data_IF_226894310276
#
_entry.id   IF_226894310276
#
_cell.length_a   1.000
_cell.length_b   1.000
_cell.length_c   1.000
_cell.angle_alpha   90.00
_cell.angle_beta   90.00
_cell.angle_gamma   90.00
#
_symmetry.space_group_name_H-M   'P 1'
#
loop_
_entity.id
_entity.type
_entity.pdbx_description
1 polymer ?
#
# COMPACT_ATOMS: atom_id res chain seq x y z
N UNK A 1 -36.77 -5.65 -9.30
CA UNK A 1 -37.10 -4.62 -8.77
C UNK A 1 -36.03 -3.66 -8.48
N UNK A 2 -35.82 -2.95 -9.48
CA UNK A 2 -34.98 -1.70 -9.32
C UNK A 2 -35.17 -0.65 -8.44
N UNK A 3 -34.22 -0.23 -7.12
CA UNK A 3 -34.70 0.15 -6.06
C UNK A 3 -33.90 1.63 -6.00
N UNK A 4 -34.38 2.42 -6.98
CA UNK A 4 -33.92 3.98 -6.32
C UNK A 4 -32.70 4.28 -5.78
N UNK A 5 -31.60 5.07 -6.91
CA UNK A 5 -30.53 5.92 -6.42
C UNK A 5 -31.45 7.31 -6.11
N UNK A 6 -31.47 7.95 -4.93
CA UNK A 6 -31.08 9.83 -4.45
C UNK A 6 -30.82 9.30 -3.33
N UNK A 7 -29.10 9.65 -3.17
CA UNK A 7 -28.52 10.86 -1.87
C UNK A 7 -29.33 10.03 -0.47
N UNK A 8 -28.17 8.69 -0.07
CA UNK A 8 -27.96 8.30 1.29
C UNK A 8 -26.68 8.79 1.34
N UNK A 9 -27.21 10.33 2.72
CA UNK A 9 -26.21 10.72 3.55
C UNK A 9 -26.84 9.31 4.35
N UNK A 10 -25.43 8.27 4.85
CA UNK A 10 -25.24 7.05 5.16
C UNK A 10 -23.89 6.67 5.27
N UNK A 11 -23.97 5.78 6.15
CA UNK A 11 -22.91 4.63 5.97
C UNK A 11 -23.24 3.39 5.86
N UNK A 12 -22.78 2.42 4.93
CA UNK A 12 -22.79 1.37 4.52
C UNK A 12 -21.40 0.17 3.61
N UNK A 13 -21.65 -0.69 4.06
CA UNK A 13 -20.60 -1.50 4.11
C UNK A 13 -21.11 -2.77 3.33
N UNK A 14 -19.41 -3.69 2.41
CA UNK A 14 -19.41 -4.40 1.94
C UNK A 14 -19.69 -6.19 2.17
N UNK A 15 -19.56 -7.69 1.71
CA UNK A 15 -19.96 -8.62 2.57
C UNK A 15 -18.52 -8.73 3.10
N UNK A 16 -17.49 -8.00 2.43
CA UNK A 16 -16.03 -8.11 3.91
C UNK A 16 -15.91 -6.93 4.87
N UNK A 17 -17.04 -6.74 5.15
CA UNK A 17 -17.49 -5.54 6.19
C UNK A 17 -16.53 -4.01 5.74
N UNK A 18 -15.56 -4.03 5.02
CA UNK A 18 -15.08 -2.74 4.04
C UNK A 18 -16.73 -1.55 4.01
N UNK A 19 -16.30 -0.41 4.50
CA UNK A 19 -17.42 0.98 4.24
C UNK A 19 -17.78 0.95 3.10
N UNK A 20 -18.40 1.10 2.10
CA UNK A 20 -18.29 1.50 0.22
C UNK A 20 -19.06 2.80 0.38
N UNK A 21 -19.60 2.97 1.45
CA UNK A 21 -20.68 4.43 1.69
C UNK A 21 -20.37 5.24 2.85
N UNK A 22 -20.01 6.27 2.55
CA UNK A 22 -20.02 7.63 3.57
C UNK A 22 -20.29 8.62 3.27
N UNK A 23 -21.55 8.88 3.96
CA UNK A 23 -21.52 10.46 3.46
C UNK A 23 -22.25 11.43 2.01
N UNK A 24 -22.56 10.13 1.06
CA UNK A 24 -22.49 10.52 -0.12
C UNK A 24 -21.28 9.95 -1.11
N UNK A 25 -19.92 9.71 -0.85
CA UNK A 25 -18.69 8.95 -1.07
C UNK A 25 -18.74 7.99 -0.94
N UNK A 26 -18.65 7.15 -2.31
CA UNK A 26 -18.91 5.68 -2.54
C UNK A 26 -17.65 4.90 -3.03
N UNK A 27 -16.93 4.42 -1.80
CA UNK A 27 -15.82 3.87 -2.33
C UNK A 27 -15.60 2.58 -2.87
N UNK A 28 -14.41 1.96 -3.47
CA UNK A 28 -14.66 0.75 -4.09
C UNK A 28 -13.30 0.31 -3.50
N UNK A 29 -13.40 -1.13 -3.22
CA UNK A 29 -11.94 -2.45 -2.85
C UNK A 29 -11.85 -3.36 -3.96
N UNK A 30 -10.53 -3.83 -3.72
CA UNK A 30 -9.91 -5.11 -4.75
C UNK A 30 -10.31 -6.15 -3.92
N UNK A 31 -10.29 -7.64 -4.45
CA UNK A 31 -10.84 -8.89 -3.39
C UNK A 31 -9.76 -8.77 -2.34
N UNK A 32 -8.90 -8.31 -2.03
CA UNK A 32 -7.91 -8.25 -1.15
C UNK A 32 -7.93 -6.93 -0.02
N UNK A 33 -8.91 -6.07 -0.19
CA UNK A 33 -9.63 -5.09 0.68
C UNK A 33 -8.75 -3.88 0.81
N UNK A 34 -8.76 -3.51 -0.55
CA UNK A 34 -7.47 -2.64 -0.82
C UNK A 34 -8.30 -1.69 -1.07
N UNK A 35 -8.28 -0.44 -0.98
CA UNK A 35 -9.24 0.98 -1.42
C UNK A 35 -8.37 1.38 -3.03
N UNK A 36 -9.17 1.35 -3.83
CA UNK A 36 -9.00 2.03 -4.95
C UNK A 36 -9.91 3.03 -5.88
N UNK A 37 -10.86 3.13 -5.05
CA UNK A 37 -11.60 5.03 -5.82
C UNK A 37 -12.45 4.80 -4.82
N UNK A 38 -12.46 6.26 -4.88
CA UNK A 38 -13.48 6.78 -4.10
C UNK A 38 -13.98 8.02 -4.87
N UNK A 39 -16.03 7.88 -4.91
CA UNK A 39 -16.09 8.80 -5.89
C UNK A 39 -17.68 9.33 -5.45
N UNK A 40 -17.94 11.05 -5.68
CA UNK A 40 -19.39 11.05 -5.65
C UNK A 40 -19.60 11.47 -7.05
N UNK A 41 -21.10 10.44 -6.97
CA UNK A 41 -21.50 10.51 -9.04
C UNK A 41 -21.49 11.70 -9.54
N UNK A 42 -21.04 12.46 -10.50
CA UNK A 42 -21.27 13.35 -11.25
C UNK A 42 -20.68 14.91 -10.74
N UNK A 43 -19.83 14.56 -9.64
CA UNK A 43 -19.15 15.27 -8.67
C UNK A 43 -17.70 15.43 -9.17
N UNK A 44 -16.67 14.35 -8.21
CA UNK A 44 -15.56 14.18 -8.26
C UNK A 44 -14.88 12.51 -8.03
N UNK A 45 -14.30 12.47 -8.76
CA UNK A 45 -13.56 10.72 -8.76
C UNK A 45 -12.20 10.64 -8.73
N UNK A 46 -11.56 9.85 -7.39
CA UNK A 46 -10.28 9.97 -6.74
C UNK A 46 -10.26 8.24 -7.25
N UNK A 47 -8.78 7.47 -8.37
CA UNK A 47 -8.31 6.68 -8.55
C UNK A 47 -7.27 6.28 -8.16
N UNK A 48 -6.51 5.41 -7.40
CA UNK A 48 -5.98 5.13 -6.78
C UNK A 48 -4.51 3.42 -7.62
N UNK A 49 -4.10 3.79 -8.05
CA UNK A 49 -3.08 2.50 -8.64
C UNK A 49 -2.08 2.06 -7.65
N UNK A 50 -1.91 0.43 -7.09
CA UNK A 50 -1.22 0.71 -5.80
C UNK A 50 -0.24 -1.06 -6.62
N UNK A 51 0.85 -1.04 -6.08
CA UNK A 51 1.90 -2.00 -6.80
C UNK A 51 1.63 -3.06 -5.93
N UNK A 52 2.41 -4.43 -5.45
CA UNK A 52 2.28 -5.74 -5.04
C UNK A 52 2.76 -5.59 -3.55
N UNK A 53 3.45 -4.31 -3.33
CA UNK A 53 3.55 -4.32 -1.92
C UNK A 53 2.31 -3.40 -1.18
N UNK A 54 0.84 -2.89 -1.65
CA UNK A 54 -0.16 -2.50 -1.26
C UNK A 54 0.48 -0.69 -1.07
N UNK A 55 1.89 -0.29 -2.04
CA UNK A 55 1.96 1.11 -1.65
C UNK A 55 1.23 1.53 -3.28
N UNK A 56 0.73 3.25 -2.79
CA UNK A 56 -0.12 4.13 -3.90
C UNK A 56 0.88 4.19 -4.71
N UNK A 57 1.22 3.71 -6.67
CA UNK A 57 1.68 4.29 -7.43
C UNK A 57 1.76 5.18 -7.86
N UNK A 58 0.27 5.31 -7.80
CA UNK A 58 0.00 6.55 -9.17
C UNK A 58 -1.74 7.33 -8.27
N UNK A 59 -2.22 8.26 -8.66
CA UNK A 59 -3.38 8.86 -7.78
C UNK A 59 -4.05 9.72 -9.36
N UNK A 60 -5.41 9.28 -9.45
CA UNK A 60 -5.78 9.92 -10.51
C UNK A 60 -6.72 10.61 -10.00
N UNK A 61 -7.06 11.98 -10.11
CA UNK A 61 -8.16 13.37 -9.65
C UNK A 61 -8.85 13.57 -10.65
N UNK A 62 -10.42 13.07 -11.56
CA UNK A 62 -11.18 13.44 -12.37
C UNK A 62 -12.24 14.55 -11.40
N UNK A 63 -12.49 15.76 -12.14
CA UNK A 63 -13.43 16.27 -11.84
C UNK A 63 -14.39 15.87 -12.83
N UNK A 64 -15.63 15.29 -12.33
CA UNK A 64 -16.99 14.48 -13.02
C UNK A 64 -17.41 15.38 -14.02
N UNK A 65 -17.47 17.06 -13.48
CA UNK A 65 -18.16 17.89 -14.03
C UNK A 65 -18.14 18.77 -15.52
N UNK A 66 -16.41 18.90 -15.35
CA UNK A 66 -16.22 19.35 -16.00
C UNK A 66 -15.12 18.09 -17.08
N UNK A 67 -14.73 16.89 -16.58
CA UNK A 67 -14.45 15.74 -17.03
C UNK A 67 -12.86 16.20 -17.31
N UNK A 68 -12.53 16.91 -16.60
CA UNK A 68 -10.80 17.64 -15.89
C UNK A 68 -10.05 16.28 -15.54
N UNK A 69 -8.72 15.55 -15.56
CA UNK A 69 -8.42 14.65 -15.55
C UNK A 69 -6.80 15.27 -14.92
N UNK A 70 -6.18 14.71 -13.46
CA UNK A 70 -5.04 15.25 -12.90
C UNK A 70 -4.59 14.11 -12.64
N UNK A 71 -3.51 13.65 -13.02
CA UNK A 71 -2.85 12.42 -12.54
C UNK A 71 -1.11 12.50 -11.96
N UNK A 72 -0.77 12.08 -10.90
CA UNK A 72 0.69 12.01 -10.56
C UNK A 72 0.94 10.95 -10.48
N UNK A 73 2.44 10.41 -10.42
CA UNK A 73 3.24 8.91 -10.13
C UNK A 73 4.10 9.42 -8.91
N UNK A 74 4.09 8.28 -7.56
CA UNK A 74 4.87 8.11 -6.90
C UNK A 74 6.14 7.22 -7.25
N UNK A 75 7.02 7.95 -6.91
CA UNK A 75 8.03 6.96 -6.65
C UNK A 75 8.81 6.76 -5.36
N UNK A 76 9.85 5.88 -5.01
CA UNK A 76 9.76 5.46 -3.75
C UNK A 76 11.64 5.22 -3.62
N UNK A 77 12.02 5.32 -3.08
CA UNK A 77 13.77 5.46 -2.46
C UNK A 77 13.85 3.84 -1.53
N UNK A 78 13.24 3.29 -1.64
CA UNK A 78 13.72 1.89 -0.95
C UNK A 78 11.66 1.29 -0.58
N UNK A 79 11.75 -0.30 -0.02
CA UNK A 79 10.84 -1.00 0.06
C UNK A 79 9.80 -0.32 0.95
N UNK A 80 9.46 0.84 1.91
CA UNK A 80 8.70 1.67 2.41
C UNK A 80 7.60 2.39 1.71
N UNK A 81 6.69 2.98 1.80
CA UNK A 81 5.66 3.34 1.52
C UNK A 81 5.99 4.83 1.41
N UNK A 82 7.22 5.71 2.18
CA UNK A 82 7.23 7.08 2.10
C UNK A 82 8.13 7.73 0.64
N UNK A 83 6.83 8.60 0.29
CA UNK A 83 7.26 9.35 -1.20
C UNK A 83 8.21 9.87 -1.48
N UNK A 84 9.05 9.77 -1.95
CA UNK A 84 10.32 10.36 -3.00
C UNK A 84 10.12 11.13 -3.96
N UNK A 85 9.56 10.69 -4.52
CA UNK A 85 9.40 11.45 -5.78
C UNK A 85 8.11 11.41 -6.14
N UNK A 86 7.98 12.91 -6.93
CA UNK A 86 6.27 12.62 -7.44
C UNK A 86 6.97 13.30 -9.11
N UNK A 87 6.33 12.37 -10.23
CA UNK A 87 6.16 12.24 -11.80
C UNK A 87 4.88 13.10 -12.00
N UNK A 88 4.56 13.75 -13.33
CA UNK A 88 3.56 13.72 -14.09
C UNK A 88 3.29 13.06 -15.00
N UNK A 89 2.70 12.62 -15.80
CA UNK A 89 1.98 11.40 -16.79
C UNK A 89 3.11 11.63 -17.81
N UNK A 90 3.80 13.08 -18.31
CA UNK A 90 4.90 12.97 -19.22
C UNK A 90 6.02 12.14 -18.55
N UNK A 91 6.73 12.13 -17.16
CA UNK A 91 7.24 11.61 -17.02
C UNK A 91 8.73 12.92 -16.07
N UNK A 92 8.35 13.90 -16.31
CA UNK A 92 9.13 15.32 -15.66
C UNK A 92 9.05 14.59 -14.21
N UNK A 93 9.93 15.13 -13.69
CA UNK A 93 9.87 15.29 -12.39
C UNK A 93 9.35 16.46 -11.66
N UNK A 94 8.28 16.16 -10.67
CA UNK A 94 7.28 17.43 -10.34
C UNK A 94 8.15 17.91 -8.98
N UNK A 95 8.24 16.76 -8.12
CA UNK A 95 8.77 16.93 -6.87
C UNK A 95 9.47 16.05 -6.47
N UNK A 96 10.51 16.11 -5.38
CA UNK A 96 11.21 15.22 -4.35
C UNK A 96 11.39 15.75 -2.87
N UNK A 97 10.82 14.67 -2.15
CA UNK A 97 10.78 14.76 -0.57
C UNK A 97 11.45 14.28 0.15
N UNK A 98 12.61 15.07 0.68
CA UNK A 98 13.78 14.50 1.90
C UNK A 98 13.10 14.92 3.43
N UNK A 99 13.44 13.64 4.15
CA UNK A 99 13.13 13.41 5.51
C UNK A 99 14.36 14.14 6.44
N UNK A 100 14.24 15.31 7.10
CA UNK A 100 15.60 15.59 8.06
C UNK A 100 15.44 14.90 9.22
N UNK A 101 16.93 15.39 10.16
CA UNK A 101 16.61 14.96 11.21
C UNK A 101 15.59 16.25 11.72
N UNK A 102 15.05 15.23 12.92
CA UNK A 102 14.36 16.33 13.86
C UNK A 102 13.04 16.16 13.64
N UNK A 103 12.86 15.48 11.97
CA UNK A 103 11.39 15.11 11.81
C UNK A 103 10.84 15.89 10.31
N UNK A 104 11.35 17.24 10.24
CA UNK A 104 11.23 18.51 9.20
C UNK A 104 11.28 17.55 7.55
N UNK A 105 9.99 17.78 6.96
CA UNK A 105 9.98 17.19 5.68
C UNK A 105 10.75 18.28 4.68
N UNK A 106 11.20 18.14 3.71
CA UNK A 106 11.53 19.14 2.85
C UNK A 106 11.13 18.63 1.11
N UNK A 107 10.07 19.26 1.14
CA UNK A 107 9.41 19.02 -0.46
C UNK A 107 10.17 20.04 -1.53
N UNK A 108 11.09 19.80 -2.38
CA UNK A 108 11.25 20.33 -2.72
C UNK A 108 10.53 20.41 -4.55
N UNK A 109 10.13 21.68 -5.16
CA UNK A 109 9.25 21.75 -6.20
C UNK A 109 10.02 21.99 -7.60
N UNK A 110 10.10 21.55 -8.66
CA UNK A 110 10.87 21.51 -9.60
C UNK A 110 10.36 22.87 -10.30
N UNK A 111 11.90 23.67 -10.84
CA UNK A 111 11.55 24.52 -11.37
C UNK A 111 10.73 25.92 -10.99
N UNK A 112 9.76 25.80 -9.64
CA UNK A 112 9.10 26.97 -9.53
C UNK A 112 9.54 27.70 -8.26
N UNK A 113 10.53 27.36 -7.82
CA UNK A 113 10.92 28.08 -6.63
C UNK A 113 10.30 28.37 -5.45
N UNK A 114 9.19 27.67 -5.22
CA UNK A 114 8.57 27.47 -4.19
C UNK A 114 8.63 26.33 -3.08
N UNK A 115 9.70 26.31 -3.26
CA UNK A 115 9.76 24.80 -2.03
C UNK A 115 9.44 24.74 -0.65
N UNK A 116 8.71 24.23 -0.26
CA UNK A 116 8.13 23.94 1.24
C UNK A 116 8.70 22.90 2.06
N UNK A 117 9.27 23.82 2.93
CA UNK A 117 9.69 23.07 4.81
C UNK A 117 8.62 23.14 5.54
N UNK A 118 8.27 21.47 5.96
CA UNK A 118 6.96 21.03 6.98
C UNK A 118 7.84 20.82 8.44
N UNK A 119 7.47 21.48 9.17
CA UNK A 119 8.07 21.27 10.97
C UNK A 119 6.56 20.49 11.87
N UNK A 120 6.91 19.10 11.87
CA UNK A 120 6.14 18.73 12.76
C UNK A 120 6.12 18.91 14.11
N UNK A 121 5.24 19.01 14.83
CA UNK A 121 4.90 18.55 16.28
C UNK A 121 5.35 17.34 17.06
N UNK A 122 5.62 17.07 18.05
CA UNK A 122 5.71 15.88 18.92
C UNK A 122 5.08 15.14 18.45
N UNK A 123 3.67 14.87 18.31
CA UNK A 123 3.17 13.60 18.01
C UNK A 123 3.54 13.43 16.32
N UNK A 124 4.23 14.12 15.51
CA UNK A 124 4.29 13.90 14.14
C UNK A 124 3.39 14.86 12.93
N UNK A 125 2.32 15.70 13.58
CA UNK A 125 1.33 16.36 12.89
C UNK A 125 2.19 17.41 12.33
N UNK A 126 2.15 18.02 11.45
CA UNK A 126 2.85 19.39 10.28
C UNK A 126 1.91 20.57 11.49
N UNK A 127 2.71 21.35 11.90
CA UNK A 127 2.10 22.19 12.74
C UNK A 127 2.63 23.59 11.93
N UNK A 128 3.27 23.59 11.11
CA UNK A 128 3.53 24.90 10.36
C UNK A 128 4.36 24.39 8.99
N UNK A 129 4.21 25.42 7.78
CA UNK A 129 4.72 25.01 6.69
C UNK A 129 5.54 26.88 6.89
N UNK A 130 6.91 26.19 5.65
CA UNK A 130 7.46 27.77 5.33
C UNK A 130 7.76 27.29 3.83
N UNK A 131 7.19 28.33 3.10
CA UNK A 131 7.57 29.03 1.35
C UNK A 131 8.01 30.28 1.56
N UNK A 132 9.28 30.24 0.83
CA UNK A 132 9.95 31.87 -0.05
C UNK A 132 9.94 32.53 1.58
N UNK A 133 10.29 32.27 2.91
CA UNK A 133 10.28 32.86 3.96
C UNK A 133 9.28 33.27 4.82
N UNK A 134 7.72 32.68 4.15
CA UNK A 134 6.62 33.08 4.70
C UNK A 134 6.41 31.76 6.04
N UNK A 135 6.03 31.69 6.73
CA UNK A 135 5.19 30.92 7.70
C UNK A 135 4.10 31.08 8.28
N UNK A 136 3.30 29.70 7.90
CA UNK A 136 1.99 29.06 8.23
C UNK A 136 1.53 28.08 8.98
N UNK A 137 0.91 28.44 9.99
CA UNK A 137 0.65 27.59 11.06
C UNK A 137 -0.23 26.55 10.94
N UNK A 138 -0.75 25.64 11.76
CA UNK A 138 -1.90 24.69 11.28
C UNK A 138 -1.82 24.33 12.49
N UNK A 139 -3.34 23.26 13.04
CA UNK A 139 -3.41 22.82 14.77
C UNK A 139 -4.55 21.85 13.70
N UNK A 140 -4.36 20.62 14.56
CA UNK A 140 -5.27 19.64 14.28
C UNK A 140 -5.97 19.12 15.64
N UNK A 141 -7.04 18.81 15.48
CA UNK A 141 -7.81 17.60 16.57
C UNK A 141 -6.36 16.83 16.92
N UNK A 142 -7.19 15.91 17.84
CA UNK A 142 -6.70 14.46 18.23
C UNK A 142 -6.86 13.45 16.88
N UNK A 143 -8.01 13.40 16.27
CA UNK A 143 -8.29 12.68 15.09
C UNK A 143 -8.25 12.95 13.99
N UNK A 144 -6.99 14.44 13.50
CA UNK A 144 -6.41 14.69 12.63
C UNK A 144 -7.79 15.95 11.42
N UNK A 145 -8.63 16.32 12.59
CA UNK A 145 -9.65 17.52 11.79
C UNK A 145 -8.54 18.15 11.95
N UNK A 146 -8.38 19.35 10.58
CA UNK A 146 -8.17 20.62 10.99
C UNK A 146 -8.78 21.49 11.50
N UNK A 147 -8.12 21.88 12.17
CA UNK A 147 -8.85 23.34 13.10
C UNK A 147 -8.87 24.67 12.29
N UNK A 148 -7.85 25.07 11.07
CA UNK A 148 -7.73 25.62 10.50
C UNK A 148 -7.11 25.16 9.09
N UNK A 149 -6.63 25.83 7.99
CA UNK A 149 -6.14 25.54 6.63
C UNK A 149 -5.42 24.38 6.84
N UNK A 150 -5.36 23.54 5.54
CA UNK A 150 -4.38 22.35 5.16
C UNK A 150 -3.21 22.92 4.70
N UNK A 151 -1.87 22.21 4.93
CA UNK A 151 -0.92 22.66 4.58
C UNK A 151 -0.91 22.30 2.59
N UNK A 152 0.11 23.10 2.20
CA UNK A 152 0.08 22.84 0.73
C UNK A 152 1.48 22.32 0.47
N UNK A 153 1.61 21.06 0.72
CA UNK A 153 3.03 20.66 0.89
C UNK A 153 3.26 19.44 -0.09
N UNK A 154 2.46 19.33 -0.75
CA UNK A 154 2.70 17.56 -2.26
C UNK A 154 1.91 18.12 -3.25
N UNK A 155 2.58 17.79 -4.15
CA UNK A 155 1.68 18.19 -5.87
C UNK A 155 -0.09 17.65 -5.20
N UNK A 156 -0.93 18.44 -6.04
CA UNK A 156 -1.90 17.90 -6.59
C UNK A 156 -2.89 18.31 -5.62
N UNK A 157 -3.95 17.65 -5.00
CA UNK A 157 -5.49 17.26 -4.06
C UNK A 157 -4.91 16.56 -2.80
N UNK A 158 -3.61 16.64 -2.89
CA UNK A 158 -2.75 15.80 -1.81
C UNK A 158 -2.26 16.25 -0.88
N UNK A 159 -2.02 16.07 0.82
CA UNK A 159 -0.66 16.63 1.50
C UNK A 159 -0.99 15.93 2.49
N UNK A 160 0.56 16.41 2.98
CA UNK A 160 0.73 15.87 4.80
C UNK A 160 0.12 16.68 5.90
N UNK A 161 -0.99 16.13 6.40
CA UNK A 161 -1.16 17.61 7.44
C UNK A 161 -0.75 16.41 9.24
N UNK A 162 -1.57 16.02 9.52
CA UNK A 162 -1.80 15.40 10.57
C UNK A 162 -0.85 13.62 10.09
N UNK A 163 -0.28 13.40 11.40
CA UNK A 163 0.73 12.63 10.99
C UNK A 163 2.04 12.62 9.19
N UNK A 164 1.97 13.99 9.62
CA UNK A 164 2.21 14.31 7.88
C UNK A 164 4.10 13.57 8.13
N UNK A 165 4.59 14.24 9.56
CA UNK A 165 5.82 13.67 9.53
C UNK A 165 6.26 12.00 8.99
N UNK A 166 5.06 11.29 8.83
CA UNK A 166 4.81 9.56 8.08
C UNK A 166 4.75 9.46 7.20
N UNK A 167 4.73 10.72 6.84
CA UNK A 167 4.46 10.88 5.09
C UNK A 167 2.66 10.44 4.71
N UNK A 168 1.94 10.42 5.78
CA UNK A 168 0.57 9.90 6.04
C UNK A 168 -0.72 10.98 5.32
N UNK A 169 -1.03 10.04 3.84
CA UNK A 169 -1.45 11.06 2.28
C UNK A 169 -3.02 11.74 2.96
N UNK A 170 -3.07 12.44 3.40
CA UNK A 170 -4.37 13.01 3.45
C UNK A 170 -5.13 13.41 1.97
N UNK A 171 -5.83 13.13 1.60
CA UNK A 171 -6.57 13.06 0.11
C UNK A 171 -7.51 13.93 0.26
N UNK A 172 -8.18 15.28 -0.32
CA UNK A 172 -8.76 16.52 0.24
C UNK A 172 -9.31 16.61 -1.25
N UNK A 173 -9.82 16.55 -2.29
CA UNK A 173 -9.82 16.88 -3.44
C UNK A 173 -11.53 17.00 -3.13
N UNK A 174 -11.62 18.63 -3.74
CA UNK A 174 -13.31 19.42 -3.33
C UNK A 174 -14.22 18.77 -4.14
N UNK A 175 -15.17 18.47 -3.15
CA UNK A 175 -16.64 17.46 -3.09
C UNK A 175 -16.27 16.48 -2.97
N UNK A 176 -15.12 15.63 -2.41
CA UNK A 176 -15.12 14.74 -1.37
C UNK A 176 -15.17 14.88 0.20
N UNK A 177 -15.55 13.93 1.12
CA UNK A 177 -14.87 13.98 2.57
C UNK A 177 -13.58 13.45 2.24
N UNK A 178 -12.24 14.29 3.16
CA UNK A 178 -11.28 14.28 3.07
C UNK A 178 -10.59 12.89 3.93
N UNK A 179 -9.90 11.96 3.38
CA UNK A 179 -9.63 10.36 4.08
C UNK A 179 -7.60 10.68 3.84
N UNK A 180 -7.49 9.71 5.02
CA UNK A 180 -5.87 9.62 5.17
C UNK A 180 -6.07 7.91 4.76
N UNK A 181 -4.91 7.95 3.90
CA UNK A 181 -4.44 6.49 3.59
C UNK A 181 -2.90 6.48 4.54
N UNK A 182 -3.96 5.34 5.41
CA UNK A 182 -3.04 4.79 6.59
C UNK A 182 -1.54 3.82 6.12
N UNK A 183 -2.18 2.88 5.24
CA UNK A 183 -1.44 1.56 4.27
C UNK A 183 -2.36 0.68 4.52
N UNK A 184 -2.45 -0.30 5.02
CA UNK A 184 -3.91 -1.68 4.81
C UNK A 184 -5.34 -1.05 4.63
N UNK A 185 -5.28 0.51 5.46
CA UNK A 185 -6.89 0.89 5.98
C UNK A 185 -6.63 2.02 5.48
N UNK A 186 -8.08 2.23 5.19
CA UNK A 186 -8.27 4.06 4.84
C UNK A 186 -9.23 4.38 6.06
N UNK A 187 -8.32 5.73 6.98
CA UNK A 187 -8.48 6.64 7.79
C UNK A 187 -9.93 7.89 7.56
N UNK A 188 -10.71 7.74 8.39
CA UNK A 188 -11.71 9.14 8.04
C UNK A 188 -11.34 10.13 9.41
N UNK A 189 -11.36 11.02 9.12
CA UNK A 189 -10.87 11.94 10.21
C UNK A 189 -12.13 12.67 11.14
N UNK A 190 -13.15 12.84 10.05
CA UNK A 190 -14.55 13.23 10.58
C UNK A 190 -15.18 11.96 11.86
N UNK A 191 -15.12 10.65 11.80
CA UNK A 191 -15.33 9.76 12.86
C UNK A 191 -14.16 9.22 13.59
N UNK A 192 -13.29 9.43 13.26
CA UNK A 192 -11.96 9.41 13.97
C UNK A 192 -11.63 7.39 13.95
N UNK A 193 -11.84 7.10 13.06
CA UNK A 193 -12.43 5.23 12.81
C UNK A 193 -11.80 4.94 11.42
N UNK A 194 -11.14 4.06 11.10
CA UNK A 194 -11.15 3.06 9.61
C UNK A 194 -12.17 2.86 9.36
N UNK A 195 -12.26 2.88 7.66
CA UNK A 195 -13.42 2.55 6.85
C UNK A 195 -13.10 0.85 6.68
N UNK A 196 -12.10 0.23 6.74
CA UNK A 196 -12.52 -1.44 7.07
C UNK A 196 -12.34 -2.35 8.35
N UNK A 197 -12.36 -3.28 8.37
CA UNK A 197 -12.02 -3.87 9.64
C UNK A 197 -10.28 -4.42 9.32
N UNK A 198 -10.04 -4.17 10.73
CA UNK A 198 -8.92 -4.84 10.64
C UNK A 198 -8.05 -5.72 10.18
N UNK A 199 -7.26 -6.04 9.28
CA UNK A 199 -6.59 -7.60 8.65
C UNK A 199 -6.58 -8.17 9.84
N UNK A 200 -5.83 -8.02 11.15
CA UNK A 200 -5.12 -8.46 11.98
C UNK A 200 -6.64 -8.65 13.02
N UNK A 201 -7.00 -9.97 13.29
CA UNK A 201 -8.26 -10.25 14.50
C UNK A 201 -7.41 -10.46 15.35
N UNK A 202 -8.54 -10.01 16.59
CA UNK A 202 -8.31 -9.19 18.06
C UNK A 202 -7.49 -8.47 18.57
N UNK A 203 -6.93 -7.65 17.37
CA UNK A 203 -6.37 -6.36 17.27
C UNK A 203 -6.72 -5.49 17.95
N UNK A 204 -8.23 -5.15 18.30
CA UNK A 204 -8.70 -3.90 18.72
C UNK A 204 -9.98 -3.93 19.70
N UNK A 205 -10.28 -3.26 20.02
CA UNK A 205 -11.70 -3.27 21.28
C UNK A 205 -12.87 -3.33 20.07
N UNK A 206 -12.29 -2.66 19.11
CA UNK A 206 -13.32 -2.68 17.98
C UNK A 206 -12.44 -2.95 16.43
N UNK A 207 -13.24 -3.79 15.70
CA UNK A 207 -12.34 -3.45 14.31
C UNK A 207 -12.27 -2.37 13.78
N UNK A 208 -12.76 -1.33 13.87
CA UNK A 208 -12.72 0.07 12.87
C UNK A 208 -12.06 1.27 13.81
N UNK A 209 -11.82 0.95 15.13
CA UNK A 209 -11.16 1.76 15.96
C UNK A 209 -10.10 1.93 16.01
N UNK A 210 -9.24 3.56 15.47
CA UNK A 210 -7.88 3.34 15.77
C UNK A 210 -7.96 3.51 17.13
N UNK A 211 -6.25 4.05 17.90
CA UNK A 211 -6.21 3.63 18.53
C UNK A 211 -6.76 4.51 19.85
N UNK A 212 -7.06 4.12 21.04
CA UNK A 212 -7.55 4.72 22.00
C UNK A 212 -7.35 5.80 22.96
N UNK A 213 -5.99 6.47 22.16
CA UNK A 213 -5.02 7.43 22.65
C UNK A 213 -4.60 8.15 21.28
N UNK A 214 -5.08 9.10 20.81
CA UNK A 214 -4.53 9.62 20.30
C UNK A 214 -3.53 10.24 19.87
N UNK A 215 -3.53 11.20 20.62
CA UNK A 215 -2.58 12.19 21.45
C UNK A 215 -1.06 11.80 21.48
N UNK A 216 -1.07 10.13 22.32
CA UNK A 216 0.33 9.58 22.81
C UNK A 216 0.67 8.32 21.86
N UNK A 217 -0.27 8.01 20.77
CA UNK A 217 -0.40 6.46 20.37
C UNK A 217 -0.52 6.94 18.86
N UNK A 218 -0.19 6.28 17.80
CA UNK A 218 -0.90 6.33 16.54
C UNK A 218 -0.40 4.90 15.83
N UNK A 219 -1.69 5.18 15.13
CA UNK A 219 -1.57 3.91 13.81
C UNK A 219 -0.92 4.15 12.51
N UNK A 220 0.25 3.89 11.92
CA UNK A 220 0.65 4.20 10.49
C UNK A 220 0.81 3.33 9.90
N UNK A 221 0.32 1.78 10.27
CA UNK A 221 0.13 0.84 8.91
C UNK A 221 -1.05 0.46 8.63
N UNK A 222 -1.99 1.26 9.54
CA UNK A 222 -3.60 0.36 10.03
C UNK A 222 -3.87 -0.93 10.40
N UNK A 223 -2.43 -1.24 10.95
CA UNK A 223 -2.77 -2.76 11.51
C UNK A 223 -2.52 -2.74 13.02
N UNK A 224 -2.42 -2.12 13.76
CA UNK A 224 -2.43 -1.89 15.06
C UNK A 224 -3.44 -3.17 16.10
N UNK A 225 -2.86 -3.98 16.33
CA UNK A 225 -3.50 -5.02 17.42
C UNK A 225 -3.25 -4.22 18.81
N UNK A 226 -4.04 -5.01 19.79
CA UNK A 226 -4.36 -4.90 21.16
C UNK A 226 -3.31 -5.60 21.63
N UNK A 227 -2.59 -6.73 21.09
CA UNK A 227 -1.46 -7.65 21.66
C UNK A 227 0.22 -6.92 20.83
N UNK A 228 0.17 -5.88 20.03
CA UNK A 228 0.91 -4.76 20.39
C UNK A 228 0.81 -4.15 21.69
N UNK A 229 1.91 -4.39 22.25
CA UNK A 229 2.75 -3.73 23.58
C UNK A 229 2.02 -2.23 23.73
N UNK A 230 1.39 -2.46 25.20
CA UNK A 230 1.14 -0.78 25.29
C UNK A 230 2.22 -0.44 26.09
N UNK A 231 3.28 -0.41 26.26
CA UNK A 231 4.35 0.10 26.22
C UNK A 231 5.10 0.32 24.86
N UNK A 232 5.20 -0.27 23.80
CA UNK A 232 5.20 0.27 22.27
C UNK A 232 4.28 0.78 21.49
N UNK A 233 4.67 2.29 20.92
CA UNK A 233 3.88 3.10 19.89
C UNK A 233 3.92 2.10 18.94
N UNK A 234 2.39 1.72 18.62
CA UNK A 234 1.91 1.17 17.33
C UNK A 234 2.47 2.16 15.80
N UNK A 235 3.00 1.45 15.27
CA UNK A 235 3.71 1.93 13.81
C UNK A 235 5.02 1.22 13.36
N UNK A 236 5.58 1.80 12.36
CA UNK A 236 5.96 1.05 11.29
C UNK A 236 6.92 -0.12 12.11
N UNK A 237 6.29 -1.56 12.05
CA UNK A 237 7.16 -2.34 12.83
C UNK A 237 6.51 -3.01 13.91
N UNK A 238 5.64 -2.74 14.14
CA UNK A 238 4.53 -3.55 14.62
C UNK A 238 4.19 -4.58 14.48
N UNK A 239 4.65 -5.33 13.98
CA UNK A 239 3.94 -6.71 13.58
C UNK A 239 3.08 -7.32 14.66
N UNK A 240 1.84 -7.60 14.85
CA UNK A 240 1.19 -7.69 15.93
C UNK A 240 1.41 -9.41 16.54
N UNK A 241 2.05 -9.57 18.07
CA UNK A 241 2.83 -10.32 18.86
C UNK A 241 2.95 -11.67 17.22
N UNK A 242 4.05 -12.45 17.19
CA UNK A 242 3.81 -13.38 16.60
C UNK A 242 4.25 -14.11 17.81
N UNK A 243 2.54 -15.07 18.10
CA UNK A 243 2.64 -15.67 19.21
C UNK A 243 3.77 -16.84 18.43
N UNK A 244 4.20 -17.60 19.49
CA UNK A 244 5.36 -18.55 19.49
C UNK A 244 4.96 -19.53 18.24
N UNK A 245 4.20 -19.72 17.44
CA UNK A 245 3.36 -20.67 16.42
C UNK A 245 3.63 -20.01 15.09
N UNK A 246 3.11 -18.65 15.25
CA UNK A 246 2.87 -17.89 14.02
C UNK A 246 3.63 -17.20 13.01
N UNK A 247 5.02 -17.72 13.52
CA UNK A 247 6.33 -17.49 12.69
C UNK A 247 6.62 -17.55 11.51
N UNK A 248 5.71 -18.59 10.68
CA UNK A 248 6.56 -19.14 9.05
C UNK A 248 5.39 -19.31 8.25
N UNK A 249 4.16 -18.53 8.55
CA UNK A 249 2.82 -18.37 7.71
C UNK A 249 2.60 -17.11 7.21
N UNK A 250 2.93 -16.02 7.58
CA UNK A 250 2.68 -14.61 7.42
C UNK A 250 3.27 -13.94 5.93
N UNK A 251 3.91 -14.68 5.18
CA UNK A 251 4.66 -14.46 4.02
C UNK A 251 4.20 -14.84 2.37
N UNK A 252 4.09 -16.06 2.84
CA UNK A 252 3.49 -16.76 1.64
C UNK A 252 1.87 -16.70 0.97
N UNK A 253 0.77 -16.31 1.39
CA UNK A 253 -0.28 -16.43 1.11
C UNK A 253 -1.04 -14.94 0.63
N UNK A 254 -0.38 -14.15 -0.56
CA UNK A 254 -0.30 -12.79 -1.24
C UNK A 254 -0.03 -13.14 -2.56
N UNK A 255 -0.47 -14.53 -3.45
CA UNK A 255 -0.21 -14.77 -4.25
C UNK A 255 -0.68 -16.14 -4.93
N UNK A 256 -1.56 -16.20 -6.22
CA UNK A 256 -2.24 -17.02 -6.19
C UNK A 256 -2.95 -18.01 -5.24
N UNK A 257 -4.15 -17.14 -5.47
CA UNK A 257 -5.55 -17.51 -6.02
C UNK A 257 -6.42 -17.53 -7.51
N UNK A 258 -5.40 -18.39 -8.05
CA UNK A 258 -5.93 -19.67 -8.90
C UNK A 258 -4.91 -20.43 -9.28
N UNK A 259 -4.88 -21.75 -8.92
CA UNK A 259 -4.59 -23.19 -9.57
C UNK A 259 -5.16 -24.13 -8.83
N UNK A 260 -6.09 -24.62 -9.26
CA UNK A 260 -6.37 -25.73 -8.90
C UNK A 260 -6.33 -27.26 -8.79
N UNK A 261 -5.87 -27.35 -7.30
CA UNK A 261 -4.34 -28.92 -7.18
C UNK A 261 -5.08 -29.19 -5.63
N UNK A 262 -6.07 -30.04 -5.09
CA UNK A 262 -5.52 -30.61 -4.00
C UNK A 262 -4.16 -31.42 -3.49
N UNK A 263 -3.43 -31.11 -2.18
CA UNK A 263 -2.76 -32.26 -1.73
C UNK A 263 -2.47 -31.27 -0.32
N UNK A 264 -3.15 -32.22 0.88
CA UNK A 264 -3.01 -33.27 1.47
C UNK A 264 -1.76 -32.66 3.30
N UNK A 265 -2.52 -32.84 3.53
CA UNK A 265 -2.22 -32.44 5.40
C UNK A 265 -0.83 -33.59 5.77
N UNK A 266 0.24 -32.86 6.31
CA UNK A 266 1.40 -33.60 6.45
C UNK A 266 1.78 -33.28 7.97
N UNK A 267 1.65 -34.30 8.93
CA UNK A 267 2.40 -33.33 10.06
C UNK A 267 3.73 -33.61 10.44
N UNK A 268 4.95 -33.03 11.15
CA UNK A 268 6.01 -33.34 11.85
C UNK A 268 6.87 -33.85 11.52
N UNK A 269 7.98 -33.33 10.97
CA UNK A 269 9.35 -33.92 11.68
C UNK A 269 10.53 -34.05 10.55
N UNK A 270 11.08 -33.35 10.99
CA UNK A 270 13.30 -33.10 10.43
C UNK A 270 12.97 -31.96 9.83
N UNK A 271 14.54 -31.24 9.91
CA UNK A 271 14.74 -30.48 9.63
C UNK A 271 15.31 -30.26 8.15
N UNK A 272 15.19 -29.23 7.02
CA UNK A 272 15.90 -29.06 5.74
C UNK A 272 16.40 -27.78 5.84
N UNK A 273 17.58 -27.23 4.92
CA UNK A 273 18.22 -26.16 5.07
C UNK A 273 16.99 -25.17 3.77
N UNK A 274 17.20 -24.26 4.12
CA UNK A 274 16.51 -23.21 3.38
C UNK A 274 17.17 -22.77 1.93
N UNK A 275 16.98 -23.55 0.87
CA UNK A 275 17.23 -22.67 -0.57
C UNK A 275 16.29 -21.81 -1.02
N UNK A 276 16.68 -20.28 -1.01
CA UNK A 276 15.83 -19.31 -1.85
C UNK A 276 15.21 -19.85 -2.83
N UNK A 277 14.38 -20.65 -3.62
CA UNK A 277 14.23 -20.15 -4.87
C UNK A 277 12.92 -19.32 -5.31
N UNK A 278 13.65 -17.97 -6.25
CA UNK A 278 12.96 -17.16 -6.94
C UNK A 278 12.27 -17.61 -8.18
N UNK A 279 11.34 -17.76 -8.34
CA UNK A 279 10.33 -18.19 -9.35
C UNK A 279 10.02 -16.81 -9.85
N UNK A 280 10.92 -16.37 -11.31
CA UNK A 280 10.36 -15.64 -12.09
C UNK A 280 9.58 -16.07 -13.26
N UNK A 281 8.46 -15.47 -12.69
CA UNK A 281 7.48 -15.86 -14.30
C UNK A 281 7.96 -14.63 -15.41
N UNK A 282 8.82 -15.24 -16.37
CA UNK A 282 9.06 -14.50 -17.43
C UNK A 282 8.40 -15.49 -18.87
N UNK A 283 7.53 -14.84 -19.38
CA UNK A 283 7.15 -15.11 -20.73
C UNK A 283 8.52 -14.72 -21.89
N UNK A 284 8.89 -15.82 -22.44
CA UNK A 284 9.76 -15.79 -23.32
C UNK A 284 10.70 -15.55 -23.29
N UNK A 285 11.76 -16.53 -24.03
CA UNK A 285 13.02 -16.78 -24.64
C UNK A 285 14.21 -15.86 -23.77
N UNK A 286 15.34 -17.07 -23.34
CA UNK A 286 16.93 -16.08 -23.12
C UNK A 286 17.52 -17.20 -22.20
N UNK A 287 18.82 -17.56 -22.72
CA UNK A 287 19.72 -18.47 -21.95
C UNK A 287 19.84 -18.24 -20.81
N UNK A 288 19.86 -19.33 -19.64
CA UNK A 288 20.66 -18.94 -18.11
C UNK A 288 22.16 -19.96 -18.19
N UNK A 289 22.78 -19.06 -17.90
CA UNK A 289 24.00 -19.74 -17.87
C UNK A 289 24.46 -19.67 -16.37
N UNK A 290 25.18 -21.16 -15.77
CA UNK A 290 25.24 -21.24 -14.63
C UNK A 290 26.61 -21.49 -14.43
N UNK A 291 28.00 -20.54 -13.80
CA UNK A 291 28.62 -20.90 -13.26
C UNK A 291 28.78 -20.97 -11.85
N UNK A 292 28.92 -22.17 -11.54
CA UNK A 292 29.06 -22.83 -10.29
C UNK A 292 30.04 -22.31 -8.94
N UNK A 293 30.50 -21.42 -8.93
CA UNK A 293 31.75 -21.30 -7.33
C UNK A 293 31.75 -22.38 -6.21
N UNK A 294 32.61 -23.46 -6.56
CA UNK A 294 32.79 -24.51 -5.45
C UNK A 294 33.60 -23.68 -4.54
N UNK A 295 33.08 -24.48 -3.25
CA UNK A 295 34.09 -24.35 -2.12
C UNK A 295 35.10 -25.29 -1.94
N UNK A 296 36.41 -25.03 -1.99
CA UNK A 296 37.25 -26.23 -1.85
C UNK A 296 37.29 -26.90 -0.35
N UNK A 297 37.44 -28.40 -0.64
CA UNK A 297 37.72 -29.41 0.14
C UNK A 297 38.74 -30.05 -0.38
N UNK A 298 39.64 -30.49 0.33
CA UNK A 298 41.06 -31.15 -0.04
C UNK A 298 40.77 -32.55 0.07
N UNK A 299 40.79 -33.33 -1.01
CA UNK A 299 40.90 -34.92 -1.11
C UNK A 299 40.76 -35.59 -2.20
N UNK A 300 42.15 -36.03 -3.11
CA UNK A 300 42.51 -37.40 -3.38
C UNK A 300 41.75 -37.61 -4.96
N UNK A 301 42.83 -37.35 -5.54
CA UNK A 301 42.83 -38.00 -7.17
C UNK A 301 42.20 -38.49 -8.32
N UNK A 302 42.82 -38.19 -8.97
CA UNK A 302 42.40 -38.97 -10.46
C UNK A 302 41.23 -38.03 -11.60
N UNK A 303 41.71 -38.08 -12.83
CA UNK A 303 41.62 -37.20 -13.95
C UNK A 303 39.92 -37.94 -14.51
N UNK A 304 39.84 -36.95 -15.65
CA UNK A 304 38.82 -37.46 -16.42
C UNK A 304 38.76 -36.41 -17.63
N UNK A 305 39.39 -36.75 -19.22
CA UNK A 305 39.86 -35.84 -20.00
C UNK A 305 38.20 -36.02 -20.87
N UNK A 306 37.88 -34.53 -21.63
CA UNK A 306 37.38 -33.96 -22.33
C UNK A 306 37.36 -34.47 -23.35
N UNK A 307 35.47 -35.14 -24.04
CA UNK A 307 35.46 -35.39 -25.43
C UNK A 307 34.09 -34.54 -25.94
N UNK A 308 34.14 -34.09 -27.01
CA UNK A 308 32.66 -32.83 -27.43
C UNK A 308 31.89 -33.52 -28.57
N UNK A 309 30.97 -33.51 -28.60
CA UNK A 309 30.32 -33.91 -29.59
C UNK A 309 28.22 -33.09 -29.42
N UNK A 310 28.29 -32.85 -30.73
CA UNK A 310 26.57 -31.96 -30.87
C UNK A 310 25.32 -33.17 -31.19
N UNK A 311 24.54 -32.92 -30.55
CA UNK A 311 23.33 -33.66 -31.03
C UNK A 311 22.20 -32.25 -31.31
N UNK A 312 21.37 -32.69 -32.66
CA UNK A 312 20.30 -31.95 -32.86
C UNK A 312 19.18 -32.74 -32.72
N UNK A 313 17.76 -32.23 -32.34
CA UNK A 313 16.62 -33.05 -32.18
C UNK A 313 15.60 -31.83 -32.40
N UNK A 314 15.17 -32.11 -33.57
CA UNK A 314 13.57 -31.14 -33.83
C UNK A 314 12.43 -31.39 -33.16
N UNK A 315 11.53 -30.21 -33.59
CA UNK A 315 10.32 -30.14 -32.79
C UNK A 315 9.31 -30.45 -33.73
N UNK A 316 8.09 -31.44 -33.37
CA UNK A 316 6.66 -31.43 -33.83
C UNK A 316 5.33 -31.01 -32.56
N UNK A 317 5.03 -30.35 -33.33
CA UNK A 317 3.84 -29.94 -32.48
C UNK A 317 2.33 -30.65 -33.11
N UNK A 318 1.55 -31.11 -32.47
CA UNK A 318 0.01 -31.45 -32.22
C UNK A 318 -0.84 -30.67 -31.54
N UNK A 319 -1.98 -29.77 -32.35
CA UNK A 319 -3.02 -29.30 -32.38
C UNK A 319 -4.44 -30.56 -31.71
N UNK A 320 -4.73 -30.02 -30.39
CA UNK A 320 -6.33 -30.43 -29.91
C UNK A 320 -6.73 -29.94 -29.16
N UNK A 321 -7.91 -28.75 -28.79
CA UNK A 321 -9.05 -28.83 -29.44
C UNK A 321 -9.69 -28.71 -28.40
N UNK A 322 -10.18 -27.72 -27.91
CA UNK A 322 -11.15 -27.07 -26.74
C UNK A 322 -12.61 -28.02 -26.73
N UNK A 323 -13.36 -28.44 -25.81
CA UNK A 323 -14.70 -28.78 -25.74
C UNK A 323 -15.09 -29.11 -24.37
N UNK A 324 -16.01 -28.47 -24.18
CA UNK A 324 -16.65 -27.97 -23.16
C UNK A 324 -16.99 -28.52 -21.13
N UNK A 325 -16.76 -28.65 -20.24
CA UNK A 325 -17.26 -28.44 -19.30
C UNK A 325 -17.86 -27.59 -18.56
N UNK A 326 -18.99 -26.96 -18.22
CA UNK A 326 -19.48 -26.11 -17.25
C UNK A 326 -20.02 -26.80 -15.91
N UNK A 327 -19.74 -26.06 -14.33
CA UNK A 327 -20.19 -26.45 -13.13
C UNK A 327 -19.04 -27.15 -12.33
N UNK A 328 -18.78 -26.14 -11.05
CA UNK A 328 -19.61 -26.34 -9.93
C UNK A 328 -18.32 -25.70 -8.76
N UNK A 329 -19.26 -24.41 -8.24
CA UNK A 329 -18.88 -23.96 -6.73
C UNK A 329 -20.05 -23.79 -6.58
N UNK A 330 -20.75 -23.83 -5.56
CA UNK A 330 -21.39 -23.59 -4.18
C UNK A 330 -20.59 -23.00 -3.00
#
# INVERSE_FOLDING_TARGET
MADRQIAASGIAYDGHQNQVLHDGDTYRYDQADRHLSTVVAGVRQVTLARDALDRIVARTDTDLATNTTSTVRYGFAGAGDLVSSVWDTANNLVETTISLPGGVIYTKRTGTGTDVWSYPNLHGDVAATRVNGTVTTFNWDPYGNPINNLPDNSAGTVDWGWLGQHQRTLDHPSGLNPVIEMGARVYQPDTGRFQQTDPIEDGTTNPYSYVPDPINQYDLDGQCGRWGNPWKKCGKGHRGEKGFLGGTFSKSWRGVKCVGGQLADWDSGKGSLFEYGATIAASGTGALLYTGGGAFAAGGGAAMAAAAGPIVVGVFIASLGALAIYRACR
#
